data_IF_910689815988
#
_entry.id   IF_910689815988
#
_cell.length_a   1.000
_cell.length_b   1.000
_cell.length_c   1.000
_cell.angle_alpha   90.00
_cell.angle_beta   90.00
_cell.angle_gamma   90.00
#
_symmetry.space_group_name_H-M   'P 1'
#
loop_
_entity.id
_entity.type
_entity.pdbx_description
1 polymer ?
#
# COMPACT_ATOMS: atom_id res chain seq x y z
N UNK A 1 23.24 -17.27 -4.42
CA UNK A 1 21.99 -17.62 -4.76
C UNK A 1 21.76 -16.95 -5.75
N UNK A 2 20.91 -17.77 -6.45
CA UNK A 2 19.85 -17.46 -7.69
C UNK A 2 18.44 -16.90 -7.14
N UNK A 3 18.37 -15.72 -6.74
CA UNK A 3 17.14 -15.18 -6.88
C UNK A 3 16.35 -14.91 -8.09
N UNK A 4 15.01 -14.82 -8.33
CA UNK A 4 14.62 -14.32 -10.08
C UNK A 4 14.82 -12.83 -9.40
N UNK A 5 15.54 -11.97 -9.75
CA UNK A 5 15.62 -10.75 -9.82
C UNK A 5 14.14 -10.14 -10.81
N UNK A 6 13.50 -10.72 -11.89
CA UNK A 6 12.95 -10.28 -12.35
C UNK A 6 11.24 -10.84 -11.79
N UNK A 7 11.51 -11.55 -11.03
CA UNK A 7 9.84 -11.77 -10.24
C UNK A 7 9.83 -10.82 -9.09
N UNK A 8 11.34 -10.52 -8.56
CA UNK A 8 11.08 -9.65 -6.97
C UNK A 8 10.51 -8.41 -8.10
N UNK A 9 11.09 -7.72 -9.23
CA UNK A 9 10.93 -6.45 -9.55
C UNK A 9 9.18 -6.22 -10.10
N UNK A 10 8.67 -7.71 -10.83
CA UNK A 10 7.31 -7.44 -11.03
C UNK A 10 6.35 -7.69 -9.91
N UNK A 11 6.84 -8.31 -8.91
CA UNK A 11 5.83 -8.25 -7.52
C UNK A 11 6.77 -6.81 -6.93
N UNK A 12 7.43 -6.35 -7.03
CA UNK A 12 7.17 -4.67 -6.57
C UNK A 12 6.24 -3.76 -7.45
N UNK A 13 6.74 -3.70 -8.39
CA UNK A 13 5.69 -3.19 -9.42
C UNK A 13 4.58 -3.69 -9.18
N UNK A 14 3.49 -4.59 -9.06
CA UNK A 14 2.31 -4.90 -8.80
C UNK A 14 2.01 -4.89 -7.55
N UNK A 15 2.89 -4.99 -6.48
CA UNK A 15 2.22 -4.18 -5.38
C UNK A 15 1.76 -2.59 -5.59
N UNK A 16 3.34 -2.22 -5.95
CA UNK A 16 2.73 -0.73 -6.04
C UNK A 16 1.41 -0.46 -6.97
N UNK A 17 1.38 -0.93 -7.85
CA UNK A 17 0.16 -0.99 -8.74
C UNK A 17 -1.35 -0.81 -7.83
N UNK A 18 -0.92 -2.17 -7.14
CA UNK A 18 -1.57 -2.07 -6.36
C UNK A 18 -2.51 -0.71 -5.46
N UNK A 19 -1.15 -1.09 -4.33
CA UNK A 19 -1.49 0.86 -3.58
C UNK A 19 -2.00 1.61 -4.01
N UNK A 20 -1.34 1.95 -4.79
CA UNK A 20 -2.32 2.98 -6.14
C UNK A 20 -3.12 3.18 -6.22
N UNK A 21 -3.91 1.98 -6.73
CA UNK A 21 -5.47 1.73 -7.28
C UNK A 21 -6.25 2.13 -5.79
N UNK A 22 -5.75 1.01 -4.54
CA UNK A 22 -6.48 1.48 -3.55
C UNK A 22 -6.76 2.75 -3.22
N UNK A 23 -5.05 3.78 -3.25
CA UNK A 23 -5.46 5.13 -2.58
C UNK A 23 -6.27 5.84 -3.77
N UNK A 24 -6.42 5.41 -4.95
CA UNK A 24 -7.45 6.29 -5.89
C UNK A 24 -8.61 5.86 -5.57
N UNK A 25 -8.84 4.74 -5.15
CA UNK A 25 -10.66 4.34 -4.79
C UNK A 25 -10.80 4.84 -3.75
N UNK A 26 -9.85 4.76 -2.67
CA UNK A 26 -9.97 5.84 -1.18
C UNK A 26 -10.61 7.03 -1.32
N UNK A 27 -9.83 7.56 -2.10
CA UNK A 27 -9.92 9.03 -1.93
C UNK A 27 -11.28 9.37 -3.17
N UNK A 28 -11.63 8.38 -4.41
CA UNK A 28 -12.90 9.30 -4.67
C UNK A 28 -14.06 8.66 -3.80
N UNK A 29 -13.86 7.42 -2.93
CA UNK A 29 -15.35 7.24 -1.48
C UNK A 29 -14.96 8.23 -0.88
N UNK A 30 -14.13 8.81 -0.29
CA UNK A 30 -13.84 10.16 0.11
C UNK A 30 -14.25 11.07 0.08
N UNK A 31 -14.10 11.55 -1.40
CA UNK A 31 -15.23 12.72 -2.16
C UNK A 31 -16.09 12.66 -2.19
N UNK A 32 -17.03 11.11 -2.57
CA UNK A 32 -18.08 10.80 -2.75
C UNK A 32 -19.10 10.89 -1.34
N UNK A 33 -18.23 10.51 -0.28
CA UNK A 33 -19.11 10.83 0.73
C UNK A 33 -18.90 11.93 1.67
N UNK A 34 -17.96 12.87 1.51
CA UNK A 34 -18.43 14.24 1.70
C UNK A 34 -19.28 14.86 1.52
N UNK A 35 -19.65 14.92 -0.09
CA UNK A 35 -20.73 15.18 -0.94
C UNK A 35 -22.05 14.41 -0.37
N UNK A 36 -22.24 13.43 -0.06
CA UNK A 36 -23.33 12.65 0.79
C UNK A 36 -23.45 13.41 2.33
N UNK A 37 -22.51 12.91 2.91
CA UNK A 37 -22.37 14.06 4.18
C UNK A 37 -22.91 15.75 4.49
N UNK A 38 -22.66 16.08 3.03
CA UNK A 38 -22.93 18.13 2.98
C UNK A 38 -24.74 17.79 2.52
N UNK A 39 -24.78 16.70 2.32
CA UNK A 39 -26.08 16.93 1.10
C UNK A 39 -27.20 16.20 2.48
N UNK A 40 -26.69 15.70 3.23
CA UNK A 40 -28.20 14.82 4.64
C UNK A 40 -27.61 15.68 5.89
N UNK A 41 -27.13 16.44 5.84
CA UNK A 41 -26.78 17.74 6.91
C UNK A 41 -28.06 17.96 7.54
N UNK A 42 -28.58 17.32 8.91
CA UNK A 42 -29.45 16.99 9.63
C UNK A 42 -30.48 15.81 9.38
N UNK A 43 -30.02 15.27 8.57
CA UNK A 43 -30.65 13.76 8.78
C UNK A 43 -30.24 12.63 9.58
N UNK A 44 -30.92 12.01 10.42
CA UNK A 44 -30.38 10.66 11.21
C UNK A 44 -29.67 9.61 10.55
N UNK A 45 -30.30 9.73 9.04
CA UNK A 45 -29.20 8.29 8.30
C UNK A 45 -27.90 9.14 7.68
N UNK A 46 -27.47 10.11 8.51
CA UNK A 46 -26.17 10.85 8.09
C UNK A 46 -25.28 9.86 9.43
N UNK A 47 -25.87 9.21 10.51
CA UNK A 47 -25.17 9.09 11.67
C UNK A 47 -24.60 7.53 11.28
N UNK A 48 -26.28 6.62 10.42
CA UNK A 48 -25.51 5.15 10.29
C UNK A 48 -24.52 5.34 9.10
N UNK A 49 -24.82 6.18 8.01
CA UNK A 49 -23.26 6.39 7.42
C UNK A 49 -21.96 6.56 7.77
N UNK A 50 -21.89 7.42 8.70
CA UNK A 50 -20.42 7.99 9.23
C UNK A 50 -20.27 7.02 9.78
N UNK A 51 -21.24 6.20 10.80
CA UNK A 51 -20.26 4.90 11.25
C UNK A 51 -20.11 3.57 10.26
N UNK A 52 -20.57 3.29 9.08
CA UNK A 52 -20.39 2.37 8.04
C UNK A 52 -18.74 3.04 7.68
N UNK A 53 -18.54 4.15 6.99
CA UNK A 53 -17.82 5.00 6.37
C UNK A 53 -16.48 4.69 7.61
N UNK A 54 -16.73 5.59 8.51
CA UNK A 54 -15.42 5.19 9.61
C UNK A 54 -14.86 3.51 9.60
N UNK A 55 -15.88 2.61 9.36
CA UNK A 55 -15.33 1.31 9.38
C UNK A 55 -14.77 0.99 8.50
N UNK A 56 -15.14 1.37 7.42
CA UNK A 56 -14.62 1.27 5.93
C UNK A 56 -12.90 1.88 5.86
N UNK A 57 -12.91 3.17 6.81
CA UNK A 57 -11.94 3.66 6.34
C UNK A 57 -10.56 2.95 7.38
N UNK A 58 -11.25 2.33 8.37
CA UNK A 58 -10.25 1.58 9.41
C UNK A 58 -9.79 0.51 9.40
N UNK A 59 -10.77 -0.22 8.16
CA UNK A 59 -10.18 -1.49 7.22
C UNK A 59 -8.99 -1.71 6.39
N UNK A 60 -9.82 -0.64 5.35
CA UNK A 60 -9.28 -0.27 4.35
C UNK A 60 -7.98 0.84 4.31
N UNK A 61 -7.72 1.90 5.28
CA UNK A 61 -6.84 2.79 5.51
C UNK A 61 -7.84 3.82 4.57
N UNK A 62 -6.96 5.08 4.53
CA UNK A 62 -7.21 6.32 3.83
C UNK A 62 -6.46 6.86 3.00
N UNK A 63 -6.79 7.15 1.74
CA UNK A 63 -5.32 7.75 0.49
C UNK A 63 -4.87 9.30 1.67
N UNK A 64 -4.99 9.87 2.64
CA UNK A 64 -4.57 10.51 3.03
C UNK A 64 -3.97 10.08 4.59
N UNK A 65 -4.53 9.20 5.11
CA UNK A 65 -4.27 8.60 6.50
C UNK A 65 -3.47 7.48 6.09
N UNK A 66 -2.21 7.70 7.14
CA UNK A 66 -1.41 6.37 7.50
C UNK A 66 -1.61 5.26 8.57
N UNK A 67 -2.59 4.71 7.81
CA UNK A 67 -2.70 3.76 9.01
C UNK A 67 -1.64 1.87 8.81
N UNK A 68 -0.72 1.72 9.22
CA UNK A 68 -0.24 0.69 8.86
C UNK A 68 -0.86 -0.78 9.45
N UNK A 69 -1.81 -0.75 9.63
CA UNK A 69 -2.75 -1.84 10.28
C UNK A 69 -4.28 -2.06 8.99
N UNK A 70 -4.15 -1.03 8.73
CA UNK A 70 -5.19 -1.49 7.24
C UNK A 70 -4.80 -1.89 6.11
N UNK A 71 -5.58 -2.22 5.31
CA UNK A 71 -5.61 -2.97 3.82
C UNK A 71 -4.27 -2.15 3.28
N UNK A 72 -4.07 -0.98 2.99
CA UNK A 72 -3.75 -0.02 2.13
C UNK A 72 -1.90 -0.32 3.13
N UNK A 73 -1.63 0.05 4.33
CA UNK A 73 -0.44 -0.10 5.34
C UNK A 73 -0.01 -1.74 4.58
N UNK A 74 -0.77 -2.58 4.86
CA UNK A 74 -0.35 -4.27 4.65
C UNK A 74 0.42 -4.02 3.31
N UNK A 75 -0.62 -3.52 2.44
CA UNK A 75 0.20 -3.58 0.82
C UNK A 75 1.75 -2.82 0.85
N UNK A 76 1.58 -1.62 1.70
CA UNK A 76 2.82 -1.04 1.69
C UNK A 76 3.82 -1.77 1.90
N UNK A 77 3.75 -2.27 3.64
CA UNK A 77 4.76 -2.97 4.24
C UNK A 77 5.09 -4.19 3.27
N UNK A 78 4.47 -4.82 2.33
CA UNK A 78 4.63 -5.89 1.72
C UNK A 78 5.88 -5.45 0.44
N UNK A 79 5.13 -4.73 -0.06
CA UNK A 79 5.76 -3.59 -1.09
C UNK A 79 7.61 -3.52 -0.43
N UNK A 80 7.37 -3.04 0.72
CA UNK A 80 8.60 -2.59 1.43
C UNK A 80 9.74 -3.98 1.46
N UNK A 81 9.16 -5.09 2.16
CA UNK A 81 9.98 -6.39 2.34
C UNK A 81 10.47 -6.43 0.94
N UNK A 82 9.62 -6.58 -0.07
CA UNK A 82 9.72 -7.02 -1.44
C UNK A 82 11.32 -6.11 -1.85
N UNK A 83 10.82 -4.66 -1.88
CA UNK A 83 12.08 -4.21 -2.21
C UNK A 83 13.36 -3.92 -1.07
N UNK A 84 13.12 -4.62 -0.01
CA UNK A 84 14.46 -4.99 0.71
C UNK A 84 15.28 -6.00 0.45
N UNK A 85 14.64 -7.11 0.16
CA UNK A 85 14.83 -8.51 -0.48
C UNK A 85 15.66 -7.91 -1.75
N UNK A 86 14.85 -7.48 -2.42
CA UNK A 86 15.90 -7.01 -3.79
C UNK A 86 17.01 -6.27 -3.60
N UNK A 87 17.28 -5.59 -2.60
CA UNK A 87 18.44 -4.63 -2.37
C UNK A 87 19.43 -5.16 -1.61
N UNK A 88 19.20 -6.52 -0.36
CA UNK A 88 19.80 -7.11 -0.25
C UNK A 88 20.27 -8.27 -0.91
N UNK A 89 19.74 -8.69 -2.04
CA UNK A 89 20.17 -9.89 -3.11
C UNK A 89 21.17 -9.00 -3.58
N UNK A 90 20.83 -8.40 -4.53
CA UNK A 90 21.64 -7.05 -5.12
C UNK A 90 23.18 -6.98 -4.53
N UNK A 91 23.12 -6.53 -3.23
CA UNK A 91 24.28 -6.21 -2.40
C UNK A 91 25.01 -7.33 -2.16
N UNK A 92 24.63 -8.45 -1.60
CA UNK A 92 25.42 -9.84 -1.82
C UNK A 92 25.95 -10.20 -2.46
N UNK A 93 25.42 -10.30 -4.15
CA UNK A 93 26.38 -10.33 -5.46
C UNK A 93 27.26 -9.77 -5.71
N UNK A 94 26.90 -8.18 -5.44
CA UNK A 94 28.46 -7.59 -5.30
C UNK A 94 29.29 -7.90 -4.73
N UNK A 95 29.33 -7.92 -3.01
CA UNK A 95 30.40 -8.65 -2.12
C UNK A 95 30.79 -9.88 -3.16
N UNK A 96 30.16 -10.84 -3.65
CA UNK A 96 30.57 -11.99 -4.10
C UNK A 96 31.70 -11.66 -5.23
N UNK A 97 31.22 -10.94 -6.01
CA UNK A 97 32.20 -10.20 -7.45
C UNK A 97 33.43 -9.87 -6.70
N UNK A 98 33.36 -8.99 -5.53
CA UNK A 98 34.48 -8.30 -4.82
C UNK A 98 35.36 -9.20 -4.25
N UNK A 99 35.14 -10.46 -3.69
CA UNK A 99 35.82 -11.71 -3.13
C UNK A 99 36.78 -12.19 -4.22
N UNK A 100 36.09 -12.59 -5.65
CA UNK A 100 36.87 -13.41 -6.51
C UNK A 100 37.86 -12.70 -7.40
N UNK A 101 37.06 -11.41 -7.20
CA UNK A 101 38.59 -9.95 -7.87
C UNK A 101 40.21 -10.21 -7.42
N UNK A 102 39.68 -10.70 -5.93
CA UNK A 102 41.32 -10.19 -4.97
C UNK A 102 41.48 -11.65 -4.59
N UNK A 103 41.35 -12.28 -5.18
CA UNK A 103 42.20 -14.01 -4.36
C UNK A 103 42.60 -14.18 -6.18
#
# INVERSE_FOLDING_TARGET
MKYNEAALIELQESLSGVEGKLKTQAAALLDAATKLEQSWEGNEGLAGFTIAKNAFDAEFGRADGEDPNSTIGHVRKLEQAVGNALINAKSADKGVEGAFRGA
#
